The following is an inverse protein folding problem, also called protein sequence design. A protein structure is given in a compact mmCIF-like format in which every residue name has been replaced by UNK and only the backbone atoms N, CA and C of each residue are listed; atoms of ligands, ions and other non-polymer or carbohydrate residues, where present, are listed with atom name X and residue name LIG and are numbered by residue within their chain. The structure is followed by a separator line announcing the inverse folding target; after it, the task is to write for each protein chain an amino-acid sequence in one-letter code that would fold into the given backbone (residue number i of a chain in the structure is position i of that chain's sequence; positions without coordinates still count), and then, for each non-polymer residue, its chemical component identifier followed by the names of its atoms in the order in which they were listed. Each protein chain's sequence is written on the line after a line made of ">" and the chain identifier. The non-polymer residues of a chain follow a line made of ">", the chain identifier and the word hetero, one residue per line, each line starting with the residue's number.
data_IF_197150882607
#
_entry.id   IF_197150882607
#
_cell.length_a   1.000
_cell.length_b   1.000
_cell.length_c   1.000
_cell.angle_alpha   90.00
_cell.angle_beta   90.00
_cell.angle_gamma   90.00
#
_symmetry.space_group_name_H-M   'P 1'
#
loop_
_entity.id
_entity.type
_entity.pdbx_description
1 polymer ?
#
# COMPACT_ATOMS: atom_id res chain seq x y z
N UNK A 1 -29.73 -9.20 -9.29
CA UNK A 1 -27.93 -8.71 -8.85
C UNK A 1 -27.18 -9.66 -10.00
N UNK A 2 -26.45 -9.25 -10.47
CA UNK A 2 -24.91 -9.89 -10.57
C UNK A 2 -24.26 -11.32 -10.00
N UNK A 3 -24.12 -12.52 -10.56
CA UNK A 3 -23.71 -13.98 -9.69
C UNK A 3 -22.23 -13.39 -10.19
N UNK A 4 -22.02 -13.22 -8.97
CA UNK A 4 -20.17 -13.25 -8.89
C UNK A 4 -19.43 -14.35 -8.87
N UNK A 5 -18.65 -14.22 -10.22
CA UNK A 5 -17.52 -15.66 -9.85
C UNK A 5 -16.53 -15.98 -9.06
N UNK A 6 -16.86 -17.07 -8.46
CA UNK A 6 -15.88 -17.59 -7.52
C UNK A 6 -14.59 -18.16 -7.93
N UNK A 7 -13.78 -17.26 -7.12
CA UNK A 7 -12.04 -17.76 -7.55
C UNK A 7 -11.55 -18.24 -5.98
N UNK A 8 -10.68 -19.66 -6.54
CA UNK A 8 -10.20 -19.96 -5.95
C UNK A 8 -9.45 -19.43 -4.70
N UNK A 9 -8.66 -19.31 -3.56
CA UNK A 9 -7.66 -18.51 -3.02
C UNK A 9 -6.88 -19.57 -2.32
N UNK A 10 -5.59 -18.66 -2.10
CA UNK A 10 -4.36 -19.83 -1.45
C UNK A 10 -4.78 -19.31 0.03
N UNK A 11 -5.54 -18.46 0.69
CA UNK A 11 -4.92 -17.93 1.76
C UNK A 11 -4.00 -16.57 2.05
N UNK A 12 -3.31 -16.46 3.20
CA UNK A 12 -2.35 -15.34 3.32
C UNK A 12 -1.22 -16.43 2.97
N UNK A 13 -0.34 -15.11 2.67
CA UNK A 13 1.21 -16.00 2.12
C UNK A 13 2.06 -15.07 2.88
N UNK A 14 3.18 -15.23 3.84
CA UNK A 14 3.84 -14.12 4.63
C UNK A 14 5.39 -14.58 3.75
N UNK A 15 5.21 -12.93 3.03
CA UNK A 15 6.63 -13.03 2.42
C UNK A 15 8.07 -12.76 2.91
N UNK A 16 8.38 -12.33 3.90
CA UNK A 16 9.49 -11.62 4.86
C UNK A 16 8.75 -10.92 6.19
N UNK A 17 9.91 -11.57 7.34
CA UNK A 17 9.38 -11.32 8.71
C UNK A 17 8.88 -12.45 9.76
N UNK A 18 8.68 -11.80 10.64
CA UNK A 18 7.99 -12.55 11.78
C UNK A 18 6.37 -12.61 11.20
N UNK A 19 5.94 -14.61 11.55
CA UNK A 19 4.82 -14.47 10.78
C UNK A 19 3.75 -13.74 12.24
N UNK A 20 3.87 -13.64 13.11
CA UNK A 20 3.30 -12.67 14.34
C UNK A 20 3.85 -11.47 14.55
N UNK A 21 2.82 -10.43 14.52
CA UNK A 21 3.12 -8.72 14.88
C UNK A 21 1.64 -8.10 14.95
N UNK A 22 1.70 -7.22 15.74
CA UNK A 22 0.40 -6.39 16.43
C UNK A 22 0.30 -5.02 16.27
N UNK A 23 -0.75 -4.44 16.18
CA UNK A 23 -0.90 -2.89 16.06
C UNK A 23 -1.70 -2.39 15.62
N UNK A 24 -2.04 -1.10 15.66
CA UNK A 24 -3.58 -0.98 14.99
C UNK A 24 -3.59 -0.48 13.49
N UNK A 25 -4.28 -1.09 12.67
CA UNK A 25 -4.54 -0.91 11.15
C UNK A 25 -5.11 0.81 10.83
N UNK A 26 -3.69 0.89 9.98
CA UNK A 26 -4.23 2.14 9.38
C UNK A 26 -3.70 1.61 7.69
N UNK A 27 -4.33 2.77 6.77
CA UNK A 27 -4.02 2.52 5.56
C UNK A 27 -5.10 2.78 4.17
N UNK A 28 -4.92 1.60 3.23
CA UNK A 28 -6.07 1.49 2.39
C UNK A 28 -5.42 1.12 1.03
N UNK A 29 -5.94 2.00 -0.33
CA UNK A 29 -5.56 2.10 -1.63
C UNK A 29 -4.01 2.95 -1.76
N UNK A 30 -3.21 2.07 -2.61
CA UNK A 30 -2.26 2.70 -2.60
C UNK A 30 -1.78 3.63 -3.75
N UNK A 31 -2.59 3.62 -4.94
CA UNK A 31 -2.80 4.76 -5.57
C UNK A 31 -3.66 6.12 -4.72
N UNK A 32 -4.66 5.86 -4.13
CA UNK A 32 -4.97 7.12 -3.08
C UNK A 32 -3.93 7.80 -2.09
N UNK A 33 -3.10 6.98 -1.62
CA UNK A 33 -2.66 7.09 -0.62
C UNK A 33 -1.29 8.02 -1.27
N UNK A 34 -0.49 7.49 -2.39
CA UNK A 34 0.21 8.07 -3.53
C UNK A 34 -0.13 9.68 -3.79
N UNK A 35 -1.53 9.62 -4.23
CA UNK A 35 -1.80 11.43 -4.58
C UNK A 35 -1.39 12.14 -3.57
N UNK A 36 -1.34 11.77 -1.85
CA UNK A 36 -0.42 12.55 -1.13
C UNK A 36 0.52 13.12 -1.18
N UNK A 37 1.38 12.47 -1.95
CA UNK A 37 2.94 12.61 -2.28
C UNK A 37 3.06 13.11 -4.31
N UNK A 38 1.95 12.98 -4.68
CA UNK A 38 2.00 12.88 -6.27
C UNK A 38 0.79 13.61 -6.77
N UNK A 39 0.86 14.69 -7.62
CA UNK A 39 -0.31 15.44 -8.45
C UNK A 39 -0.64 15.30 -9.60
N UNK A 40 0.07 14.31 -10.46
CA UNK A 40 -0.26 14.46 -11.84
C UNK A 40 -1.26 13.85 -12.09
N UNK A 41 -2.21 13.61 -11.21
CA UNK A 41 -3.71 13.37 -11.39
C UNK A 41 -4.68 14.75 -11.02
N UNK A 42 -4.27 15.66 -9.78
CA UNK A 42 -4.63 16.29 -9.57
C UNK A 42 -3.80 17.78 -9.16
N UNK A 43 -3.93 18.91 -9.28
CA UNK A 43 -2.90 19.65 -9.03
C UNK A 43 -2.04 20.16 -7.87
N UNK A 44 -3.61 20.41 -6.83
CA UNK A 44 -3.40 20.86 -5.79
C UNK A 44 -3.26 19.83 -4.64
N UNK A 45 -2.74 18.59 -5.17
CA UNK A 45 -3.25 17.27 -4.08
C UNK A 45 -2.81 17.68 -3.08
N UNK A 46 -1.22 17.53 -3.25
CA UNK A 46 0.21 17.11 -2.40
C UNK A 46 -0.23 18.92 -1.41
N UNK A 47 -0.91 20.01 -2.09
CA UNK A 47 -0.96 21.70 -1.42
C UNK A 47 -1.95 21.22 -0.44
N UNK A 48 -2.87 20.84 -0.92
CA UNK A 48 -4.36 20.10 0.43
C UNK A 48 -3.63 19.46 1.24
N UNK A 49 -3.16 17.88 0.93
CA UNK A 49 -2.95 17.05 1.74
C UNK A 49 -1.95 17.67 2.99
N UNK A 50 -1.16 18.05 2.32
CA UNK A 50 0.20 18.71 3.18
C UNK A 50 -0.57 20.41 4.30
N UNK A 51 -1.34 20.88 4.04
CA UNK A 51 -2.17 22.05 3.99
C UNK A 51 -2.93 21.83 5.38
N UNK A 52 -3.36 20.58 5.49
CA UNK A 52 -4.46 19.53 6.56
C UNK A 52 -4.18 18.82 7.39
N UNK A 53 -2.40 17.94 6.65
CA UNK A 53 -1.67 17.25 7.85
C UNK A 53 -2.75 16.06 7.46
N UNK A 54 -3.36 15.56 6.47
CA UNK A 54 -3.59 14.49 6.13
C UNK A 54 -2.81 13.05 6.20
N UNK A 55 -2.00 13.15 6.03
CA UNK A 55 -0.89 12.06 6.36
C UNK A 55 0.02 11.93 7.55
N UNK A 56 -0.69 11.11 8.50
CA UNK A 56 -0.03 11.46 9.60
C UNK A 56 0.77 11.23 10.31
N UNK A 57 1.83 11.45 10.99
CA UNK A 57 2.99 11.88 11.43
C UNK A 57 3.94 10.56 11.55
N UNK A 58 5.23 10.70 11.61
CA UNK A 58 5.85 9.26 11.77
C UNK A 58 5.50 8.98 13.32
N UNK A 59 5.08 9.75 14.26
CA UNK A 59 5.12 9.30 15.96
C UNK A 59 3.50 8.24 15.61
N UNK A 60 2.23 9.07 14.84
CA UNK A 60 1.39 8.45 14.82
C UNK A 60 1.63 7.07 14.01
N UNK A 61 2.22 6.72 13.18
CA UNK A 61 2.34 5.50 12.46
C UNK A 61 3.11 4.64 13.28
N UNK A 62 3.97 5.13 14.17
CA UNK A 62 4.52 4.00 14.89
C UNK A 62 4.21 3.39 16.09
N UNK A 63 4.10 1.87 15.57
CA UNK A 63 3.83 0.67 15.72
C UNK A 63 2.63 0.27 15.41
N UNK A 64 1.80 0.74 14.43
CA UNK A 64 0.96 0.18 13.48
C UNK A 64 1.09 -0.62 12.03
N UNK A 65 0.28 -0.85 11.86
CA UNK A 65 0.56 -2.33 10.74
C UNK A 65 -0.46 -0.91 9.29
N UNK A 66 0.54 -1.11 8.71
CA UNK A 66 -0.28 -0.66 7.22
C UNK A 66 -0.98 -2.03 6.39
N UNK A 67 -1.89 -1.13 5.81
CA UNK A 67 -2.88 -1.84 5.01
C UNK A 67 -2.83 -1.07 3.38
N UNK A 68 -2.77 -2.10 2.69
CA UNK A 68 -1.90 -1.54 1.42
C UNK A 68 -3.15 -2.48 0.51
N UNK A 69 -3.74 -2.01 -0.51
CA UNK A 69 -4.38 -2.42 -2.17
C UNK A 69 -4.14 -1.65 -3.05
N UNK A 70 -4.65 -2.49 -4.03
CA UNK A 70 -4.79 -1.41 -5.67
C UNK A 70 -5.84 -1.66 -6.02
N UNK A 71 -6.12 -0.48 -6.39
CA UNK A 71 -7.67 -0.28 -6.82
C UNK A 71 -7.95 -1.64 -8.64
N UNK A 72 -9.20 -1.15 -9.07
CA UNK A 72 -9.47 -1.26 -10.24
C UNK A 72 -8.44 -1.06 -11.33
N UNK A 73 -7.97 -0.20 -11.14
CA UNK A 73 -6.76 0.46 -12.18
C UNK A 73 -5.94 -0.11 -12.79
N UNK A 74 -5.54 -1.18 -12.02
CA UNK A 74 -4.64 -2.22 -11.97
C UNK A 74 -3.16 -1.83 -12.39
N UNK A 75 -2.50 -1.10 -11.86
CA UNK A 75 -1.34 -0.24 -12.16
C UNK A 75 -0.33 -1.04 -12.54
N UNK A 76 0.45 -0.54 -13.98
CA UNK A 76 1.87 -1.27 -14.34
C UNK A 76 2.49 -1.26 -13.04
N UNK A 77 3.60 -2.61 -13.02
CA UNK A 77 4.20 -2.74 -12.17
C UNK A 77 5.44 -1.47 -12.01
N UNK A 78 5.83 -1.00 -12.63
CA UNK A 78 6.84 -0.02 -12.83
C UNK A 78 6.12 1.24 -11.68
N UNK A 79 4.76 1.45 -12.05
CA UNK A 79 4.63 2.61 -11.43
C UNK A 79 3.75 2.13 -9.79
N UNK A 80 3.52 0.68 -9.45
CA UNK A 80 3.04 0.05 -8.73
C UNK A 80 4.79 0.14 -7.76
N UNK A 81 5.90 -0.08 -8.43
CA UNK A 81 6.82 0.30 -7.66
C UNK A 81 7.57 1.72 -7.47
N UNK A 82 6.78 3.57 -7.88
CA UNK A 82 7.12 4.50 -7.26
C UNK A 82 6.35 4.40 -6.80
N UNK A 83 4.89 4.24 -6.23
CA UNK A 83 4.21 4.56 -5.21
C UNK A 83 4.69 3.76 -3.96
N UNK A 84 5.36 2.94 -3.92
CA UNK A 84 5.88 2.25 -2.83
C UNK A 84 6.82 3.03 -2.79
N UNK A 85 7.65 3.46 -3.37
CA UNK A 85 9.21 4.04 -3.26
C UNK A 85 8.92 5.71 -2.72
N UNK A 86 7.47 6.03 -2.99
CA UNK A 86 7.31 7.45 -2.63
C UNK A 86 6.55 7.45 -1.29
N UNK A 87 6.48 6.25 -0.77
CA UNK A 87 5.93 5.64 0.78
C UNK A 87 7.13 5.58 1.45
N UNK A 88 7.99 4.98 0.70
CA UNK A 88 9.12 4.48 1.60
C UNK A 88 10.03 5.64 1.95
N UNK A 89 9.87 7.28 0.77
CA UNK A 89 10.98 8.27 0.91
C UNK A 89 10.06 8.69 2.11
N UNK A 90 9.18 8.91 2.63
CA UNK A 90 7.92 9.01 3.93
C UNK A 90 8.84 8.57 5.17
N UNK A 91 9.71 7.61 5.09
CA UNK A 91 10.05 7.05 6.47
C UNK A 91 9.01 6.11 6.97
N UNK A 92 8.04 5.69 6.67
CA UNK A 92 6.74 5.09 7.37
C UNK A 92 7.45 3.54 7.79
N UNK A 93 8.03 3.50 7.11
CA UNK A 93 8.67 1.62 6.46
C UNK A 93 9.57 1.18 7.98
N UNK A 94 10.16 2.40 8.81
CA UNK A 94 11.20 2.06 9.56
C UNK A 94 9.99 1.70 11.32
N UNK A 95 9.15 2.56 11.33
CA UNK A 95 8.40 2.97 12.35
C UNK A 95 7.24 1.88 12.41
N UNK A 96 7.29 0.86 11.31
CA UNK A 96 5.82 0.01 11.00
C UNK A 96 5.95 -0.91 11.96
N UNK A 97 5.17 -1.80 12.26
CA UNK A 97 4.87 -3.22 13.12
C UNK A 97 4.77 -4.41 12.33
N UNK A 98 4.48 -3.77 11.42
CA UNK A 98 4.02 -4.71 9.84
C UNK A 98 2.93 -4.20 8.36
N UNK A 99 2.97 -5.10 7.29
CA UNK A 99 2.39 -4.43 6.46
C UNK A 99 1.14 -5.41 5.78
N UNK A 100 0.28 -5.27 5.28
CA UNK A 100 -0.97 -5.81 5.31
C UNK A 100 -1.24 -5.81 3.54
N UNK A 101 -1.28 -6.94 2.44
CA UNK A 101 -1.19 -6.12 1.17
C UNK A 101 -2.49 -7.13 1.07
N UNK A 102 -3.11 -6.47 0.39
CA UNK A 102 -4.53 -7.04 -0.07
C UNK A 102 -4.55 -8.01 -1.84
N UNK A 103 -4.87 -9.20 -2.12
CA UNK A 103 -4.86 -9.56 -3.29
C UNK A 103 -5.56 -8.33 -4.56
N UNK A 104 -4.43 -7.87 -5.39
CA UNK A 104 -4.72 -7.44 -6.63
C UNK A 104 -5.95 -7.86 -7.34
N UNK A 105 -6.87 -6.96 -7.97
CA UNK A 105 -8.03 -7.18 -8.62
C UNK A 105 -7.46 -8.26 -9.76
N UNK A 106 -8.25 -9.64 -9.84
CA UNK A 106 -8.16 -10.52 -10.55
C UNK A 106 -6.69 -10.96 -10.83
N UNK A 107 -5.81 -10.97 -9.66
CA UNK A 107 -4.47 -11.72 -10.13
C UNK A 107 -3.62 -10.55 -10.61
N UNK A 108 -3.97 -9.76 -11.12
CA UNK A 108 -3.19 -8.87 -11.96
C UNK A 108 -1.55 -8.76 -11.63
N UNK A 109 -1.10 -8.97 -12.29
CA UNK A 109 0.63 -8.58 -11.79
C UNK A 109 0.76 -9.40 -10.17
N UNK A 110 -0.13 -10.27 -9.33
CA UNK A 110 0.08 -10.75 -8.41
C UNK A 110 1.94 -10.84 -8.42
N UNK A 111 2.62 -11.83 -9.29
CA UNK A 111 3.86 -12.27 -8.95
C UNK A 111 5.12 -11.41 -8.96
N UNK A 112 4.89 -10.25 -9.57
CA UNK A 112 5.36 -9.08 -10.02
C UNK A 112 5.23 -7.71 -8.61
N UNK A 113 3.82 -7.70 -8.59
CA UNK A 113 3.64 -6.60 -7.04
C UNK A 113 4.41 -7.48 -6.01
N UNK A 114 4.77 -8.80 -5.86
CA UNK A 114 5.40 -9.78 -4.63
C UNK A 114 6.57 -9.33 -4.27
N UNK A 115 7.40 -9.53 -5.82
CA UNK A 115 8.61 -9.01 -5.63
C UNK A 115 9.41 -7.84 -5.95
N UNK A 116 7.79 -6.49 -6.09
CA UNK A 116 8.81 -5.28 -5.73
C UNK A 116 8.10 -5.46 -4.12
N UNK A 117 7.46 -5.84 -3.72
CA UNK A 117 7.58 -5.71 -1.91
C UNK A 117 8.52 -6.06 -1.41
N UNK A 118 9.33 -7.27 -1.67
CA UNK A 118 10.12 -7.92 -0.90
C UNK A 118 11.62 -6.64 -1.45
N UNK A 119 11.50 -5.82 -2.76
CA UNK A 119 12.47 -5.04 -3.07
C UNK A 119 12.57 -3.90 -2.65
N UNK A 120 11.65 -3.08 -2.28
CA UNK A 120 11.43 -2.14 -1.95
C UNK A 120 11.13 -1.92 0.05
N UNK A 121 10.08 -2.65 0.37
CA UNK A 121 10.55 -2.47 1.76
C UNK A 121 11.12 -3.60 2.90
N UNK A 122 11.30 -2.97 3.90
CA UNK A 122 12.72 -3.45 4.05
C UNK A 122 12.27 -4.41 5.17
#
# INVERSE_FOLDING_TARGET
>A
GTKRTRHENQRFELLKGKATFEGEILGGCLESLYQIFDNTRHEDTIELCAHYQLFPSLSEWAGKILLLETSEEKPEPTLYRKMLEALKATGIFAVLNGVLVGKPMDETYYDEYKQILLDVID
#
